data_IF_662447705830
#
_entry.id   IF_662447705830
#
_cell.length_a   1.000
_cell.length_b   1.000
_cell.length_c   1.000
_cell.angle_alpha   90.00
_cell.angle_beta   90.00
_cell.angle_gamma   90.00
#
_symmetry.space_group_name_H-M   'P 1'
#
loop_
_entity.id
_entity.type
_entity.pdbx_description
1 polymer ?
#
# COMPACT_ATOMS: atom_id res chain seq x y z
N UNK A 1 -2.99 -18.93 50.29
CA UNK A 1 -4.11 -19.65 49.51
C UNK A 1 -3.25 -19.49 48.33
N UNK A 2 -3.37 -21.05 47.77
CA UNK A 2 -2.51 -21.27 46.46
C UNK A 2 -3.19 -21.91 45.85
N UNK A 3 -3.90 -20.69 44.62
CA UNK A 3 -4.47 -21.23 43.52
C UNK A 3 -3.96 -22.68 42.38
N UNK A 4 -4.29 -23.65 42.46
CA UNK A 4 -3.90 -24.30 41.45
C UNK A 4 -4.64 -24.04 39.67
N UNK A 5 -3.28 -23.94 39.28
CA UNK A 5 -4.22 -23.52 37.82
C UNK A 5 -4.19 -24.55 37.54
N UNK A 6 -5.12 -25.02 36.60
CA UNK A 6 -5.49 -26.01 35.68
C UNK A 6 -4.90 -25.72 34.39
N UNK A 7 -4.18 -26.41 33.59
CA UNK A 7 -4.07 -26.17 32.34
C UNK A 7 -4.96 -26.26 31.34
N UNK A 8 -5.32 -25.20 30.78
CA UNK A 8 -5.87 -24.89 29.58
C UNK A 8 -5.34 -25.74 28.54
N UNK A 9 -6.19 -26.66 27.62
CA UNK A 9 -6.47 -27.40 26.56
C UNK A 9 -5.74 -26.62 25.69
N UNK A 10 -4.45 -27.23 24.75
CA UNK A 10 -3.59 -26.81 23.80
C UNK A 10 -4.50 -26.45 22.59
N UNK A 11 -4.72 -25.34 22.48
CA UNK A 11 -4.81 -25.16 20.80
C UNK A 11 -4.89 -25.54 19.84
N UNK A 12 -5.66 -27.07 19.42
CA UNK A 12 -5.18 -27.95 18.16
C UNK A 12 -5.54 -27.03 17.10
N UNK A 13 -4.63 -26.57 16.21
CA UNK A 13 -4.95 -25.62 15.24
C UNK A 13 -3.70 -25.65 13.84
N UNK A 14 -2.59 -26.56 14.14
CA UNK A 14 -1.54 -26.18 13.32
C UNK A 14 -0.01 -27.17 13.65
N UNK A 15 -0.71 -28.66 13.35
CA UNK A 15 -0.20 -29.71 12.66
C UNK A 15 -0.61 -30.97 12.83
N UNK A 16 -1.43 -31.39 11.91
CA UNK A 16 -1.43 -32.80 11.40
C UNK A 16 -0.75 -33.46 11.05
N UNK A 17 0.45 -34.45 11.80
CA UNK A 17 1.26 -35.34 11.24
C UNK A 17 0.19 -36.43 11.28
N UNK A 18 -0.49 -37.25 10.57
CA UNK A 18 -0.84 -38.24 10.22
C UNK A 18 -0.02 -38.95 9.75
N UNK A 19 0.63 -40.03 10.20
CA UNK A 19 1.25 -41.40 10.01
C UNK A 19 2.36 -41.47 10.40
N UNK A 20 2.79 -42.53 11.63
CA UNK A 20 3.34 -43.68 11.47
C UNK A 20 2.82 -44.50 12.86
N UNK A 21 2.83 -45.76 12.42
CA UNK A 21 2.68 -46.92 13.22
C UNK A 21 3.83 -47.35 13.73
N UNK A 22 3.65 -47.35 15.08
CA UNK A 22 4.69 -48.80 15.92
C UNK A 22 5.90 -48.31 16.35
N UNK A 23 6.09 -48.09 17.39
CA UNK A 23 6.85 -48.38 18.36
C UNK A 23 6.69 -47.68 19.95
N UNK A 24 6.37 -48.75 21.10
CA UNK A 24 5.94 -49.04 22.36
C UNK A 24 7.11 -48.52 23.19
N UNK A 25 6.77 -47.45 23.56
CA UNK A 25 7.76 -46.64 24.42
C UNK A 25 7.03 -45.40 25.12
N UNK A 26 7.31 -45.17 26.42
CA UNK A 26 6.33 -43.95 26.87
C UNK A 26 6.70 -42.56 26.19
N UNK A 27 5.45 -41.85 25.79
CA UNK A 27 5.58 -40.48 25.44
C UNK A 27 5.96 -39.54 26.18
N UNK A 28 7.86 -39.27 26.27
CA UNK A 28 7.71 -37.90 27.15
C UNK A 28 6.95 -36.89 26.64
N UNK A 29 6.60 -36.46 26.58
CA UNK A 29 5.67 -34.90 26.10
C UNK A 29 6.71 -33.64 25.93
N UNK A 30 7.21 -33.86 24.68
CA UNK A 30 8.53 -32.32 25.44
C UNK A 30 7.39 -30.93 25.10
N UNK A 31 7.68 -30.79 26.10
CA UNK A 31 6.74 -29.15 25.86
C UNK A 31 8.14 -27.63 25.29
N UNK A 32 7.95 -26.97 24.14
CA UNK A 32 8.59 -26.06 23.67
C UNK A 32 8.28 -24.34 24.36
N UNK A 33 8.73 -23.79 25.12
CA UNK A 33 8.51 -22.74 25.67
C UNK A 33 8.57 -21.79 24.86
N UNK A 34 7.86 -20.63 24.00
CA UNK A 34 8.35 -19.91 23.44
C UNK A 34 7.64 -18.45 24.54
N UNK A 35 8.54 -17.66 24.31
CA UNK A 35 8.70 -16.26 25.01
C UNK A 35 8.65 -15.38 24.03
N UNK A 36 7.46 -14.48 24.09
CA UNK A 36 7.37 -12.98 23.27
C UNK A 36 7.34 -11.87 23.97
N UNK A 37 7.92 -10.52 23.49
CA UNK A 37 8.09 -9.76 24.23
C UNK A 37 7.37 -8.54 23.34
N UNK A 38 6.26 -7.65 23.38
CA UNK A 38 5.52 -6.86 22.35
C UNK A 38 5.39 -5.60 22.90
N UNK A 39 6.14 -4.38 22.46
CA UNK A 39 6.20 -3.15 22.52
C UNK A 39 4.37 -2.53 22.23
N UNK A 40 3.25 -2.66 22.98
CA UNK A 40 1.91 -2.18 23.32
C UNK A 40 1.98 -0.73 23.08
N UNK A 41 3.34 0.36 23.18
CA UNK A 41 2.63 1.39 23.03
C UNK A 41 3.84 2.04 21.93
N UNK A 42 4.08 2.18 21.07
CA UNK A 42 4.58 3.03 19.90
C UNK A 42 5.11 4.22 20.30
N UNK A 43 4.85 4.89 21.18
CA UNK A 43 5.37 5.96 22.00
C UNK A 43 6.60 5.82 22.41
N UNK A 44 7.04 4.90 23.21
CA UNK A 44 8.04 4.84 23.83
C UNK A 44 9.08 4.62 23.07
N UNK A 45 8.95 3.73 21.74
CA UNK A 45 9.80 4.03 20.61
C UNK A 45 9.98 5.42 20.10
N UNK A 46 9.07 6.75 20.11
CA UNK A 46 9.11 7.47 19.28
C UNK A 46 9.52 8.94 20.40
N UNK A 47 9.96 8.29 21.28
CA UNK A 47 10.15 9.54 22.21
C UNK A 47 11.15 10.34 22.36
N UNK A 48 12.22 9.02 21.75
CA UNK A 48 13.48 10.05 21.31
C UNK A 48 13.84 10.99 20.60
N UNK A 49 12.90 10.48 19.17
CA UNK A 49 12.51 11.40 18.25
C UNK A 49 12.00 12.93 18.59
N UNK A 50 11.28 12.56 19.22
CA UNK A 50 10.12 13.62 19.76
C UNK A 50 11.23 15.02 20.49
N UNK A 51 11.90 13.89 21.60
CA UNK A 51 12.81 14.65 21.97
C UNK A 51 14.44 15.56 21.36
N UNK A 52 14.87 15.14 20.30
CA UNK A 52 15.89 15.20 19.63
C UNK A 52 15.74 16.15 18.40
N UNK A 53 14.24 16.16 17.57
CA UNK A 53 14.28 16.76 16.47
C UNK A 53 13.35 17.98 17.05
N UNK A 54 13.68 18.80 15.88
CA UNK A 54 13.01 20.25 15.96
C UNK A 54 11.70 20.01 15.34
N UNK A 55 11.53 19.18 14.21
CA UNK A 55 9.93 19.44 13.69
C UNK A 55 10.06 17.71 13.30
N UNK A 56 8.52 17.16 12.80
CA UNK A 56 8.53 16.16 12.73
C UNK A 56 7.27 15.85 11.54
N UNK A 57 7.57 15.40 10.26
CA UNK A 57 6.58 15.66 9.47
C UNK A 57 6.33 13.80 9.20
N UNK A 58 4.99 13.48 9.09
CA UNK A 58 4.74 12.36 8.78
C UNK A 58 3.68 12.51 7.63
N UNK A 59 4.04 11.63 6.55
CA UNK A 59 3.73 11.90 5.47
C UNK A 59 3.62 10.05 4.68
N UNK A 60 1.90 9.99 3.98
CA UNK A 60 1.32 8.32 3.67
C UNK A 60 0.15 8.82 2.64
N UNK A 61 0.15 7.98 1.36
CA UNK A 61 -1.23 8.13 1.20
C UNK A 61 -2.13 7.51 2.20
N UNK A 62 -1.80 6.80 3.24
CA UNK A 62 -3.16 6.17 3.80
C UNK A 62 -3.36 6.59 5.29
N UNK A 63 -2.75 7.88 5.59
CA UNK A 63 -2.82 8.96 7.06
C UNK A 63 -4.31 8.66 7.79
N UNK A 64 -4.97 8.09 6.54
CA UNK A 64 -6.66 8.27 7.54
C UNK A 64 -6.57 7.30 8.12
N UNK A 65 -6.96 7.45 9.30
CA UNK A 65 -7.96 8.38 10.20
C UNK A 65 -6.66 8.92 10.86
N UNK A 66 -6.13 9.97 10.86
CA UNK A 66 -5.15 11.08 11.02
C UNK A 66 -5.28 11.03 12.48
N UNK A 67 -6.28 11.21 13.67
CA UNK A 67 -6.48 10.98 15.03
C UNK A 67 -5.53 9.87 15.66
N UNK A 68 -5.30 8.73 14.74
CA UNK A 68 -4.73 7.56 15.63
C UNK A 68 -3.55 7.93 15.69
N UNK A 69 -2.24 8.48 15.03
CA UNK A 69 -1.46 8.39 15.04
C UNK A 69 -1.05 9.80 16.41
N UNK A 70 -1.54 10.97 16.36
CA UNK A 70 -1.63 11.61 17.79
C UNK A 70 -1.53 10.69 18.92
N UNK A 71 -2.79 9.55 18.89
CA UNK A 71 -3.02 8.70 20.08
C UNK A 71 -1.99 7.98 20.29
N UNK A 72 -0.79 7.46 19.26
CA UNK A 72 -0.27 6.39 19.29
C UNK A 72 1.41 6.87 19.42
N UNK A 73 1.28 7.81 19.13
CA UNK A 73 2.64 8.67 18.87
C UNK A 73 3.15 8.96 20.41
N UNK A 74 1.94 9.88 21.16
CA UNK A 74 1.95 10.61 21.54
C UNK A 74 2.35 11.93 21.83
N UNK A 75 1.74 12.81 20.42
CA UNK A 75 2.24 13.46 19.67
C UNK A 75 1.02 14.54 18.98
N UNK A 76 1.12 15.70 19.92
CA UNK A 76 0.02 16.42 18.92
C UNK A 76 0.68 17.16 17.72
N UNK A 77 0.09 16.92 16.25
CA UNK A 77 0.24 17.29 14.99
C UNK A 77 -0.47 18.47 14.95
N UNK A 78 0.02 19.72 15.60
CA UNK A 78 -0.76 20.76 15.14
C UNK A 78 -1.15 21.18 13.68
N UNK A 79 -0.85 20.71 12.54
CA UNK A 79 -0.97 20.43 11.24
C UNK A 79 -1.52 19.22 10.93
N UNK A 80 -2.50 19.22 10.03
CA UNK A 80 -3.48 17.70 9.75
C UNK A 80 -4.03 18.23 8.54
N UNK A 81 -2.95 17.74 7.34
CA UNK A 81 -3.68 17.84 5.79
C UNK A 81 -4.20 16.68 5.54
N UNK A 82 -5.49 16.61 5.09
CA UNK A 82 -5.84 15.11 4.25
C UNK A 82 -6.43 15.72 2.89
N UNK A 83 -5.33 15.87 1.83
CA UNK A 83 -4.97 16.27 1.03
C UNK A 83 -6.58 15.66 -0.19
N UNK A 84 -7.12 16.69 -1.09
CA UNK A 84 -7.86 15.93 -2.72
C UNK A 84 -6.93 15.09 -2.93
N UNK A 85 -7.39 14.13 -3.69
CA UNK A 85 -6.71 13.36 -5.14
C UNK A 85 -6.60 14.17 -6.14
N UNK A 86 -5.10 13.83 -6.87
CA UNK A 86 -5.11 14.52 -8.06
C UNK A 86 -5.86 14.22 -9.37
N UNK A 87 -6.62 13.38 -8.73
CA UNK A 87 -7.36 12.95 -10.29
C UNK A 87 -8.71 13.77 -10.19
N UNK A 88 -9.15 14.04 -11.54
CA UNK A 88 -11.16 13.78 -11.29
C UNK A 88 -11.60 12.64 -10.86
N UNK A 89 -12.47 13.41 -9.76
CA UNK A 89 -13.69 12.60 -10.03
C UNK A 89 -14.73 11.52 -10.83
N UNK A 90 -14.59 11.95 -12.46
CA UNK A 90 -14.96 11.17 -13.04
C UNK A 90 -13.74 9.99 -13.42
N UNK A 91 -13.11 10.28 -13.13
CA UNK A 91 -12.02 9.17 -13.25
C UNK A 91 -11.87 7.68 -12.43
N UNK A 92 -13.00 8.04 -11.27
CA UNK A 92 -13.08 6.80 -10.11
C UNK A 92 -14.12 6.78 -9.88
N UNK A 93 -14.79 5.46 -10.59
CA UNK A 93 -15.90 4.87 -10.44
C UNK A 93 -15.83 4.29 -8.68
N UNK A 94 -16.57 4.90 -7.50
CA UNK A 94 -16.37 4.06 -5.99
C UNK A 94 -17.95 3.76 -5.42
N UNK A 95 -18.23 2.30 -5.24
CA UNK A 95 -19.60 2.24 -5.21
C UNK A 95 -18.86 0.90 -3.78
N UNK A 96 -20.13 0.68 -3.52
CA UNK A 96 -20.71 -0.14 -1.48
C UNK A 96 -22.06 -1.21 -2.65
N UNK A 97 -21.51 -2.36 -2.66
CA UNK A 97 -22.82 -3.20 -2.73
C UNK A 97 -23.41 -4.51 -1.53
N UNK A 98 -24.63 -4.23 -1.05
CA UNK A 98 -25.46 -4.62 -0.14
C UNK A 98 -25.86 -6.30 -0.66
N UNK A 99 -26.29 -6.51 -1.78
CA UNK A 99 -26.89 -7.53 -2.29
C UNK A 99 -26.44 -8.29 -3.95
N UNK A 100 -25.92 -9.32 -3.68
CA UNK A 100 -25.79 -9.54 -4.92
C UNK A 100 -27.15 -10.17 -6.18
N UNK A 101 -26.29 -10.65 -7.55
CA UNK A 101 -27.19 -10.56 -8.63
C UNK A 101 -28.59 -11.60 -8.21
N UNK A 102 -29.19 -12.79 -7.26
CA UNK A 102 -30.17 -13.01 -7.32
C UNK A 102 -30.70 -12.70 -5.37
N UNK A 103 -30.50 -11.19 -5.32
CA UNK A 103 -30.73 -10.90 -4.11
C UNK A 103 -30.36 -11.21 -2.84
N UNK A 104 -29.60 -12.08 -2.74
CA UNK A 104 -29.01 -12.24 -1.05
C UNK A 104 -28.19 -11.24 -0.65
N UNK A 105 -28.42 -10.62 0.37
CA UNK A 105 -27.66 -9.93 1.10
C UNK A 105 -25.52 -10.55 0.94
N UNK A 106 -25.29 -9.28 1.20
CA UNK A 106 -23.53 -9.67 0.73
C UNK A 106 -23.04 -9.09 2.31
N UNK A 107 -23.07 -10.08 3.14
CA UNK A 107 -22.40 -10.24 4.55
C UNK A 107 -20.81 -10.73 4.67
N UNK A 108 -19.77 -9.81 4.95
CA UNK A 108 -18.76 -11.13 5.17
C UNK A 108 -18.40 -11.34 6.17
N UNK A 109 -19.14 -11.32 7.22
CA UNK A 109 -18.86 -11.25 8.68
C UNK A 109 -18.48 -13.20 8.45
N UNK A 110 -17.90 -13.48 9.42
CA UNK A 110 -17.14 -14.90 10.10
C UNK A 110 -18.16 -15.91 9.71
N UNK A 111 -19.32 -15.53 10.12
CA UNK A 111 -20.51 -16.89 10.45
C UNK A 111 -21.54 -16.50 9.05
N UNK A 112 -21.02 -15.62 8.06
CA UNK A 112 -22.01 -15.46 7.32
C UNK A 112 -21.26 -15.79 5.59
N UNK A 113 -19.99 -15.68 5.70
CA UNK A 113 -18.80 -16.23 4.89
C UNK A 113 -19.00 -17.82 4.61
N UNK A 114 -19.01 -18.62 6.04
CA UNK A 114 -19.87 -19.83 5.80
C UNK A 114 -20.62 -20.84 5.02
N UNK A 115 -21.59 -19.67 4.66
CA UNK A 115 -22.62 -19.96 3.78
C UNK A 115 -22.39 -20.15 2.40
N UNK A 116 -22.91 -21.33 1.58
CA UNK A 116 -22.81 -21.56 0.07
C UNK A 116 -23.70 -20.16 -0.78
N UNK A 117 -24.65 -19.53 -0.38
CA UNK A 117 -25.30 -18.98 -0.96
C UNK A 117 -24.49 -17.40 -0.56
N UNK A 118 -24.39 -17.14 0.26
CA UNK A 118 -22.88 -15.92 -0.01
C UNK A 118 -22.07 -16.33 -0.56
N UNK A 119 -21.04 -17.32 -0.69
CA UNK A 119 -19.94 -17.53 -1.51
C UNK A 119 -20.45 -17.72 -2.99
N UNK A 120 -21.64 -18.10 -3.46
CA UNK A 120 -21.62 -18.26 -4.65
C UNK A 120 -22.13 -16.86 -5.25
N UNK A 121 -22.87 -16.01 -4.59
CA UNK A 121 -23.56 -14.84 -4.89
C UNK A 121 -22.02 -13.84 -5.07
N UNK A 122 -21.21 -14.08 -4.36
CA UNK A 122 -19.92 -13.24 -3.99
C UNK A 122 -19.35 -13.56 -5.43
N UNK A 123 -19.40 -14.79 -5.74
CA UNK A 123 -19.02 -15.47 -7.03
C UNK A 123 -19.28 -14.90 -8.39
N UNK A 124 -20.69 -14.56 -8.58
CA UNK A 124 -21.57 -13.96 -9.66
C UNK A 124 -20.78 -12.55 -9.41
N UNK A 125 -20.81 -11.85 -8.49
CA UNK A 125 -20.26 -10.28 -8.91
C UNK A 125 -19.05 -10.27 -9.11
N UNK A 126 -18.18 -11.35 -8.68
CA UNK A 126 -17.08 -10.93 -8.90
C UNK A 126 -17.00 -11.47 -10.54
N UNK A 127 -17.76 -12.70 -10.72
CA UNK A 127 -17.47 -13.05 -12.57
C UNK A 127 -18.45 -11.77 -13.31
N UNK A 128 -19.25 -11.21 -13.06
CA UNK A 128 -19.46 -10.03 -13.61
C UNK A 128 -18.73 -8.86 -13.52
N UNK A 129 -18.15 -8.58 -12.69
CA UNK A 129 -17.36 -7.47 -13.05
C UNK A 129 -15.91 -7.91 -13.44
N UNK A 130 -15.14 -9.24 -13.45
CA UNK A 130 -14.58 -9.88 -14.68
C UNK A 130 -15.14 -9.69 -16.56
N UNK A 131 -16.14 -9.74 -16.28
CA UNK A 131 -16.78 -9.79 -17.52
C UNK A 131 -16.99 -8.07 -18.15
N UNK A 132 -16.82 -6.94 -17.47
CA UNK A 132 -17.22 -6.39 -17.26
C UNK A 132 -16.14 -5.33 -17.88
N UNK A 133 -15.19 -5.24 -16.95
CA UNK A 133 -13.88 -4.32 -16.75
C UNK A 133 -12.68 -4.80 -17.46
N UNK A 134 -11.79 -4.23 -18.47
CA UNK A 134 -10.99 -4.78 -18.91
C UNK A 134 -9.88 -4.73 -18.37
N UNK A 135 -8.67 -5.95 -18.89
CA UNK A 135 -7.33 -5.70 -17.83
C UNK A 135 -7.40 -6.67 -16.60
N UNK A 136 -6.44 -5.61 -16.20
CA UNK A 136 -6.02 -6.39 -14.67
C UNK A 136 -7.36 -5.89 -13.51
N UNK A 137 -7.96 -7.04 -12.72
CA UNK A 137 -8.88 -6.65 -11.22
C UNK A 137 -8.22 -7.57 -10.15
N UNK A 138 -8.23 -6.85 -9.55
CA UNK A 138 -7.75 -6.95 -7.92
C UNK A 138 -8.92 -7.64 -7.04
N UNK A 139 -8.80 -8.71 -6.45
CA UNK A 139 -10.28 -9.38 -5.24
C UNK A 139 -9.76 -9.12 -3.97
N UNK A 140 -9.56 -8.18 -3.22
CA UNK A 140 -8.93 -8.32 -1.55
C UNK A 140 -10.26 -9.30 -0.72
N UNK A 141 -9.86 -9.94 -0.16
CA UNK A 141 -10.41 -10.86 0.55
C UNK A 141 -9.85 -10.60 2.09
N UNK A 142 -10.33 -10.94 3.38
CA UNK A 142 -10.36 -10.60 4.63
C UNK A 142 -8.98 -11.23 5.06
N UNK A 143 -9.21 -12.88 5.01
CA UNK A 143 -8.07 -13.63 4.62
C UNK A 143 -7.80 -15.25 3.77
N UNK A 144 -6.72 -15.29 3.82
CA UNK A 144 -6.64 -16.29 3.30
C UNK A 144 -7.65 -18.12 3.63
N UNK A 145 -7.84 -18.14 4.54
CA UNK A 145 -8.88 -19.04 4.63
C UNK A 145 -10.14 -18.69 3.67
N UNK A 146 -10.56 -17.64 3.63
CA UNK A 146 -11.83 -17.17 3.06
C UNK A 146 -11.39 -17.19 0.95
N UNK A 147 -10.15 -16.84 0.90
CA UNK A 147 -9.32 -16.85 -0.42
C UNK A 147 -9.54 -18.54 -0.74
N UNK A 148 -8.77 -19.16 0.29
CA UNK A 148 -9.12 -20.68 -0.41
C UNK A 148 -10.57 -21.47 -0.24
N UNK A 149 -11.36 -21.19 -0.07
CA UNK A 149 -12.91 -21.46 0.42
C UNK A 149 -13.51 -21.00 -0.45
N UNK A 150 -13.18 -20.12 -1.03
CA UNK A 150 -14.21 -19.15 -1.94
C UNK A 150 -13.44 -19.77 -3.72
N UNK A 151 -12.16 -20.08 -3.76
CA UNK A 151 -11.54 -20.41 -5.01
C UNK A 151 -12.16 -22.11 -4.79
N UNK A 152 -11.86 -23.16 -4.11
CA UNK A 152 -12.37 -24.25 -4.15
C UNK A 152 -13.93 -24.26 -4.55
N UNK A 153 -14.84 -23.39 -3.37
CA UNK A 153 -16.59 -23.45 -3.95
C UNK A 153 -16.55 -23.03 -5.30
N UNK A 154 -15.49 -22.30 -6.06
CA UNK A 154 -15.78 -21.74 -7.70
C UNK A 154 -15.38 -22.23 -8.41
N UNK A 155 -14.69 -23.47 -8.33
CA UNK A 155 -14.03 -24.16 -9.23
C UNK A 155 -14.67 -25.33 -9.30
N UNK A 156 -15.93 -25.52 -8.56
CA UNK A 156 -16.61 -26.90 -8.41
C UNK A 156 -17.56 -26.30 -9.56
N UNK A 157 -17.72 -27.62 -10.68
CA UNK A 157 -18.76 -27.95 -11.67
C UNK A 157 -19.88 -27.08 -11.80
N UNK A 158 -20.90 -27.01 -10.56
CA UNK A 158 -21.71 -26.88 -11.03
C UNK A 158 -22.08 -25.43 -10.69
N UNK A 159 -21.42 -24.69 -10.35
CA UNK A 159 -21.63 -23.18 -10.10
C UNK A 159 -20.98 -22.64 -11.73
N UNK A 160 -20.56 -22.75 -12.60
CA UNK A 160 -20.00 -22.23 -13.63
C UNK A 160 -19.41 -20.65 -13.20
N UNK A 161 -19.13 -20.35 -12.04
CA UNK A 161 -18.67 -19.42 -11.82
C UNK A 161 -16.95 -19.22 -11.86
N UNK A 162 -16.25 -19.66 -12.06
CA UNK A 162 -15.04 -20.02 -12.34
C UNK A 162 -14.94 -20.21 -13.81
N UNK A 163 -15.53 -20.49 -14.22
CA UNK A 163 -15.51 -20.71 -15.91
C UNK A 163 -15.80 -19.38 -16.79
N UNK A 164 -16.60 -18.88 -15.67
CA UNK A 164 -17.20 -17.49 -16.67
C UNK A 164 -16.15 -16.68 -16.38
N UNK A 165 -15.07 -16.44 -14.54
CA UNK A 165 -14.16 -15.36 -14.66
C UNK A 165 -13.07 -16.19 -15.85
N UNK A 166 -12.92 -17.71 -15.86
CA UNK A 166 -11.67 -17.97 -16.27
C UNK A 166 -11.73 -17.28 -17.90
N UNK A 167 -13.02 -17.33 -18.62
CA UNK A 167 -13.14 -17.11 -20.16
C UNK A 167 -12.91 -15.74 -20.52
N UNK A 168 -12.80 -14.39 -19.31
CA UNK A 168 -12.30 -13.50 -19.52
C UNK A 168 -11.15 -12.94 -18.94
N UNK A 169 -10.86 -13.61 -17.46
CA UNK A 169 -9.31 -13.32 -16.84
C UNK A 169 -8.73 -14.73 -16.64
N UNK A 170 -7.29 -14.55 -17.12
CA UNK A 170 -6.61 -15.53 -16.00
C UNK A 170 -6.56 -15.65 -14.44
N UNK A 171 -6.86 -16.33 -13.91
CA UNK A 171 -6.82 -16.02 -12.42
C UNK A 171 -5.80 -16.73 -12.01
N UNK A 172 -5.08 -15.63 -10.56
CA UNK A 172 -3.76 -15.86 -9.87
C UNK A 172 -4.56 -15.71 -8.73
N UNK A 173 -3.98 -16.68 -7.50
CA UNK A 173 -3.76 -16.22 -6.20
C UNK A 173 -2.79 -16.09 -5.73
N UNK A 174 -3.01 -15.19 -4.54
CA UNK A 174 -1.96 -14.82 -3.69
C UNK A 174 -1.62 -15.95 -2.70
N UNK A 175 -0.27 -16.51 -3.13
CA UNK A 175 0.61 -17.97 -2.78
C UNK A 175 0.47 -17.37 -0.80
N UNK A 176 0.45 -18.71 -0.04
CA UNK A 176 0.75 -18.18 1.62
C UNK A 176 2.25 -17.94 1.76
N UNK A 177 3.19 -18.82 0.83
CA UNK A 177 4.48 -18.62 1.15
C UNK A 177 5.52 -17.56 0.64
N UNK A 178 6.38 -16.80 0.50
CA UNK A 178 6.56 -16.20 0.34
C UNK A 178 7.70 -16.04 -1.02
N UNK A 179 8.44 -17.54 -1.25
CA UNK A 179 9.51 -17.46 -2.16
C UNK A 179 8.45 -18.43 -3.57
N UNK A 180 7.10 -18.33 -3.58
CA UNK A 180 6.28 -18.24 -4.84
C UNK A 180 5.62 -16.94 -5.17
N UNK A 181 6.04 -15.80 -4.21
CA UNK A 181 5.23 -14.86 -4.60
C UNK A 181 5.43 -13.65 -5.70
N UNK A 182 7.05 -13.95 -5.69
CA UNK A 182 7.44 -13.04 -7.22
C UNK A 182 7.26 -13.53 -8.52
N UNK A 183 7.33 -15.23 -8.08
CA UNK A 183 6.38 -15.70 -9.93
C UNK A 183 5.29 -15.65 -10.02
N UNK A 184 4.22 -15.61 -8.90
CA UNK A 184 3.16 -15.32 -8.89
C UNK A 184 2.73 -13.98 -10.17
N UNK A 185 3.15 -12.78 -8.49
CA UNK A 185 3.08 -11.09 -9.42
C UNK A 185 3.04 -11.18 -10.58
N UNK A 186 4.39 -11.64 -11.30
CA UNK A 186 5.49 -11.38 -12.43
C UNK A 186 4.45 -11.79 -13.36
N UNK A 187 3.73 -13.10 -13.39
CA UNK A 187 2.46 -14.13 -14.23
C UNK A 187 1.82 -12.97 -14.55
N UNK A 188 1.12 -12.52 -13.20
CA UNK A 188 0.00 -11.67 -13.44
C UNK A 188 0.12 -10.38 -14.43
N UNK A 189 1.34 -9.59 -13.96
CA UNK A 189 1.89 -8.90 -15.05
C UNK A 189 2.42 -9.24 -16.44
N UNK A 190 2.79 -10.29 -16.78
CA UNK A 190 2.99 -10.88 -17.88
C UNK A 190 1.81 -11.04 -18.69
N UNK A 191 0.68 -11.89 -17.57
CA UNK A 191 -0.53 -11.78 -19.05
C UNK A 191 -0.72 -10.65 -19.01
N UNK A 192 -1.28 -9.38 -18.29
CA UNK A 192 -1.96 -8.23 -18.47
C UNK A 192 -1.26 -7.67 -19.61
N UNK A 193 0.16 -7.67 -19.64
CA UNK A 193 1.35 -6.50 -20.84
C UNK A 193 0.97 -7.59 -22.45
N UNK A 194 0.74 -9.06 -22.19
CA UNK A 194 0.69 -10.16 -22.94
C UNK A 194 -0.66 -9.36 -23.68
N UNK A 195 -2.13 -9.27 -22.95
CA UNK A 195 -3.82 -9.01 -23.75
C UNK A 195 -3.25 -7.85 -23.94
N UNK A 196 -2.51 -6.60 -23.26
CA UNK A 196 -3.09 -5.33 -23.82
C UNK A 196 -2.01 -5.41 -25.31
N UNK A 197 -0.97 -6.00 -25.60
CA UNK A 197 -0.04 -6.07 -26.88
C UNK A 197 -1.58 -6.58 -27.63
N UNK A 198 -1.64 -7.64 -28.01
CA UNK A 198 -2.53 -8.31 -28.50
C UNK A 198 -3.73 -9.39 -28.12
N UNK A 199 -5.42 -8.40 -27.87
CA UNK A 199 -6.49 -9.38 -27.72
C UNK A 199 -6.43 -10.91 -28.34
N UNK A 200 -5.74 -11.96 -27.05
CA UNK A 200 -6.38 -12.98 -27.38
C UNK A 200 -7.67 -13.76 -28.08
N UNK A 201 -7.60 -14.57 -28.81
CA UNK A 201 -8.22 -15.57 -29.71
C UNK A 201 -9.60 -16.08 -28.89
N UNK A 202 -9.31 -16.26 -27.72
CA UNK A 202 -9.70 -16.87 -26.56
C UNK A 202 -10.82 -16.29 -26.22
N UNK A 203 -11.01 -14.77 -26.01
CA UNK A 203 -11.52 -13.77 -25.29
C UNK A 203 -11.08 -13.46 -23.86
N UNK A 204 -9.89 -13.71 -23.79
CA UNK A 204 -9.05 -13.58 -22.25
C UNK A 204 -8.49 -12.14 -22.56
N UNK A 205 -9.23 -11.02 -22.18
CA UNK A 205 -8.67 -9.84 -21.90
C UNK A 205 -8.02 -9.19 -20.81
N UNK A 206 -7.35 -9.92 -19.84
CA UNK A 206 -6.66 -9.91 -19.19
C UNK A 206 -6.50 -11.01 -17.80
N UNK A 207 -6.02 -10.50 -16.33
CA UNK A 207 -6.10 -11.31 -15.16
C UNK A 207 -6.83 -10.61 -13.77
N UNK A 208 -7.19 -12.01 -13.27
CA UNK A 208 -8.00 -11.69 -11.45
C UNK A 208 -6.89 -11.65 -11.07
N UNK A 209 -6.38 -11.14 -10.06
CA UNK A 209 -5.96 -10.99 -8.80
C UNK A 209 -6.37 -11.34 -7.44
N UNK A 210 -6.10 -12.68 -6.84
CA UNK A 210 -7.32 -12.89 -5.76
C UNK A 210 -6.24 -12.49 -4.51
N UNK A 211 -6.32 -11.39 -3.83
CA UNK A 211 -5.41 -10.87 -2.88
C UNK A 211 -6.00 -10.90 -1.40
N UNK A 212 -5.16 -11.13 -0.37
CA UNK A 212 -5.95 -11.24 1.31
C UNK A 212 -5.33 -9.52 1.38
N UNK A 213 -6.39 -9.07 1.78
CA UNK A 213 -6.10 -7.72 2.70
C UNK A 213 -4.98 -8.06 4.04
N UNK A 214 -3.97 -6.80 4.39
CA UNK A 214 -2.50 -6.94 5.27
C UNK A 214 -1.55 -8.09 4.42
N UNK A 215 -2.00 -8.50 3.12
CA UNK A 215 -1.18 -9.27 2.85
C UNK A 215 0.38 -8.81 1.89
N UNK A 216 0.79 -9.24 0.88
CA UNK A 216 1.80 -8.64 0.22
C UNK A 216 1.70 -7.85 -0.65
N UNK A 217 0.15 -8.32 -1.36
CA UNK A 217 -0.18 -7.68 -2.82
C UNK A 217 -0.78 -5.86 -2.23
N UNK A 218 -1.04 -5.81 -0.65
CA UNK A 218 -1.75 -4.74 0.03
C UNK A 218 -0.75 -3.68 0.39
N UNK A 219 0.75 -4.09 0.45
CA UNK A 219 1.75 -3.48 1.04
C UNK A 219 2.90 -3.69 0.04
N UNK A 220 3.53 -2.74 -0.62
CA UNK A 220 4.84 -2.66 -1.40
C UNK A 220 4.91 -2.98 -2.79
N UNK A 221 3.27 -3.32 -3.55
CA UNK A 221 3.71 -3.63 -4.90
C UNK A 221 2.70 -1.79 -5.66
N UNK A 222 3.18 -2.14 -7.05
CA UNK A 222 2.92 -0.90 -7.81
C UNK A 222 1.42 -2.01 -9.09
N UNK A 223 0.73 -1.07 -8.95
CA UNK A 223 -0.44 -1.51 -10.20
C UNK A 223 -0.62 -0.29 -10.44
N UNK A 224 -0.32 0.56 -11.55
CA UNK A 224 -0.33 1.52 -12.81
C UNK A 224 -1.35 1.13 -13.30
N UNK A 225 -1.93 1.61 -13.88
CA UNK A 225 -2.56 1.82 -15.71
C UNK A 225 -3.62 0.24 -15.62
N UNK A 226 -2.68 -0.44 -16.44
CA UNK A 226 -3.66 -1.69 -17.22
C UNK A 226 -3.90 -2.89 -15.83
N UNK A 227 -3.10 -2.52 -14.86
CA UNK A 227 -2.87 -3.62 -13.98
C UNK A 227 -3.93 -3.31 -12.86
N UNK A 228 -4.44 -2.52 -13.01
CA UNK A 228 -5.38 -2.12 -11.40
C UNK A 228 -7.02 -1.46 -12.47
N UNK A 229 -7.04 -2.19 -12.97
CA UNK A 229 -8.87 -1.33 -13.49
C UNK A 229 -10.22 -1.43 -12.78
N UNK A 230 -9.80 -2.36 -11.48
CA UNK A 230 -11.21 -2.97 -10.80
C UNK A 230 -10.32 -3.26 -9.89
N UNK A 231 -10.87 -2.93 -8.50
CA UNK A 231 -10.45 -3.43 -7.09
C UNK A 231 -12.05 -3.81 -6.20
N UNK A 232 -11.74 -4.94 -6.03
CA UNK A 232 -13.34 -5.28 -5.22
C UNK A 232 -12.45 -5.98 -3.87
N UNK A 233 -13.16 -5.17 -2.93
CA UNK A 233 -12.70 -5.41 -1.41
C UNK A 233 -13.90 -6.05 -0.93
N UNK A 234 -13.78 -7.54 -0.38
CA UNK A 234 -14.67 -8.07 -0.15
C UNK A 234 -15.10 -8.07 1.83
N UNK A 235 -15.98 -7.29 2.44
CA UNK A 235 -15.75 -7.36 3.56
C UNK A 235 -15.13 -6.02 4.33
N UNK A 236 -14.93 -5.88 5.39
CA UNK A 236 -14.12 -5.17 6.35
C UNK A 236 -13.12 -5.99 6.84
N UNK A 237 -11.81 -5.45 6.40
CA UNK A 237 -10.79 -6.32 7.23
C UNK A 237 -10.40 -5.96 8.32
N UNK A 238 -11.45 -6.80 9.41
CA UNK A 238 -11.06 -6.72 10.89
C UNK A 238 -9.70 -7.01 11.38
N UNK A 239 -8.72 -6.70 11.92
CA UNK A 239 -7.74 -8.23 12.49
C UNK A 239 -8.81 -9.43 13.40
N UNK A 240 -7.66 -10.35 13.72
CA UNK A 240 -8.01 -11.16 14.35
C UNK A 240 -8.46 -10.93 15.46
N UNK A 241 -9.73 -11.45 16.12
CA UNK A 241 -9.83 -10.78 17.36
C UNK A 241 -9.65 -11.81 18.81
N UNK A 242 -8.94 -13.40 18.12
CA UNK A 242 -8.39 -14.35 18.71
C UNK A 242 -7.06 -14.28 18.95
N UNK A 243 -6.20 -12.90 18.18
CA UNK A 243 -4.79 -12.98 18.40
C UNK A 243 -4.55 -12.64 19.55
N UNK A 244 -3.47 -12.85 20.09
CA UNK A 244 -3.30 -12.72 21.48
C UNK A 244 -2.77 -10.86 21.91
N UNK A 245 -1.92 -10.50 20.78
CA UNK A 245 -1.68 -9.53 20.65
C UNK A 245 -2.37 -8.71 20.27
N UNK A 246 -3.55 -8.86 19.07
CA UNK A 246 -4.69 -7.91 19.45
C UNK A 246 -5.68 -7.80 20.52
N UNK A 247 -5.69 -8.86 21.02
CA UNK A 247 -6.71 -8.71 22.43
C UNK A 247 -5.72 -7.84 23.89
N UNK A 248 -4.23 -8.19 24.07
CA UNK A 248 -3.27 -7.65 24.73
C UNK A 248 -3.46 -5.96 24.44
N UNK A 249 -3.26 -5.73 22.92
CA UNK A 249 -3.04 -4.78 22.64
C UNK A 249 -4.42 -3.65 22.87
N UNK A 250 -5.76 -4.04 22.87
CA UNK A 250 -7.04 -4.23 23.09
C UNK A 250 -7.50 -3.74 24.82
N UNK A 251 -6.67 -4.40 25.28
CA UNK A 251 -6.94 -3.95 26.57
C UNK A 251 -5.90 -3.22 27.41
N UNK A 252 -4.88 -3.33 26.56
CA UNK A 252 -3.56 -2.21 26.83
C UNK A 252 -4.32 -0.62 26.86
N UNK A 253 -5.20 -0.34 25.89
CA UNK A 253 -5.57 0.77 25.03
C UNK A 253 -6.63 1.38 25.90
N UNK A 254 -7.69 0.33 26.92
CA UNK A 254 -8.69 0.42 27.41
C UNK A 254 -8.41 0.84 28.95
N UNK A 255 -7.46 0.59 29.30
CA UNK A 255 -6.68 0.33 30.82
C UNK A 255 -6.25 1.97 30.97
N UNK A 256 -5.33 2.20 29.54
CA UNK A 256 -4.91 3.42 29.69
C UNK A 256 -5.57 4.43 29.47
N UNK A 257 -6.61 4.42 28.86
CA UNK A 257 -7.70 5.87 28.42
C UNK A 257 -8.28 5.55 29.62
N UNK A 258 -8.44 4.79 30.39
CA UNK A 258 -9.12 4.95 31.80
C UNK A 258 -8.00 5.78 32.91
N UNK A 259 -7.20 5.09 33.12
CA UNK A 259 -5.76 5.75 34.49
C UNK A 259 -5.29 7.31 33.89
N UNK A 260 -5.01 7.46 32.51
CA UNK A 260 -4.66 8.76 32.29
C UNK A 260 -4.93 9.63 31.64
N UNK A 261 -6.18 9.50 31.89
CA UNK A 261 -7.47 10.65 31.44
C UNK A 261 -6.72 11.46 29.98
N UNK A 262 -6.46 10.72 28.92
CA UNK A 262 -5.63 11.23 28.18
C UNK A 262 -6.59 11.03 26.85
N UNK A 263 -6.18 11.31 25.97
CA UNK A 263 -7.23 11.56 24.23
C UNK A 263 -6.62 10.14 23.79
N UNK A 264 -6.74 9.34 24.52
CA UNK A 264 -6.28 7.89 24.01
C UNK A 264 -7.44 7.46 23.31
N UNK A 265 -7.21 6.60 21.94
CA UNK A 265 -7.88 5.34 21.60
C UNK A 265 -8.19 4.18 22.54
N UNK A 266 -9.80 4.05 22.59
CA UNK A 266 -9.79 2.89 23.38
C UNK A 266 -9.49 1.82 22.64
N UNK A 267 -9.43 0.39 23.18
CA UNK A 267 -9.37 -1.31 22.46
C UNK A 267 -10.10 -1.19 21.50
N UNK A 268 -11.63 -0.52 21.37
CA UNK A 268 -12.42 -0.40 20.54
C UNK A 268 -12.05 0.18 19.04
N UNK A 269 -11.68 1.76 19.16
CA UNK A 269 -11.48 2.94 17.92
C UNK A 269 -10.10 2.02 17.54
N UNK A 270 -9.43 1.98 18.26
CA UNK A 270 -8.08 0.98 17.64
C UNK A 270 -8.42 -0.08 16.85
N UNK A 271 -8.88 -0.69 17.65
CA UNK A 271 -9.38 -2.00 16.24
C UNK A 271 -9.97 -1.78 15.02
N UNK A 272 -10.77 -1.09 15.22
CA UNK A 272 -11.50 -0.34 14.31
C UNK A 272 -11.27 0.75 13.24
N UNK A 273 -10.28 1.13 13.43
CA UNK A 273 -9.33 2.06 12.85
C UNK A 273 -8.03 1.42 11.93
N UNK A 274 -7.70 -0.12 12.83
CA UNK A 274 -6.44 -0.92 12.20
C UNK A 274 -7.10 -1.57 11.02
N UNK A 275 -9.20 -2.35 11.16
CA UNK A 275 -9.30 -2.77 9.60
C UNK A 275 -9.44 -1.77 8.72
N UNK A 276 -10.17 0.01 8.99
CA UNK A 276 -10.36 0.79 8.06
C UNK A 276 -9.07 1.36 7.13
N UNK A 277 -7.66 0.98 7.95
CA UNK A 277 -6.32 1.28 7.44
C UNK A 277 -5.50 0.43 6.58
N UNK A 278 -6.41 -1.15 6.79
CA UNK A 278 -5.82 -2.32 5.76
C UNK A 278 -7.00 -2.21 4.53
N UNK A 279 -8.24 -1.74 4.60
CA UNK A 279 -9.01 -1.05 3.60
C UNK A 279 -8.34 -0.10 2.73
N UNK A 280 -8.51 0.93 3.75
CA UNK A 280 -7.81 2.09 2.78
C UNK A 280 -6.26 2.21 1.74
N UNK A 281 -5.67 0.95 2.29
CA UNK A 281 -4.38 0.30 1.61
C UNK A 281 -4.83 -0.37 0.28
N UNK A 282 -5.67 -1.41 1.07
CA UNK A 282 -6.15 -2.03 -0.77
C UNK A 282 -6.95 -0.99 -1.69
N UNK A 283 -7.96 -0.39 -1.31
CA UNK A 283 -8.21 0.95 -2.27
C UNK A 283 -7.53 1.84 -2.69
N UNK A 284 -6.59 1.93 -1.98
CA UNK A 284 -5.40 2.91 -3.04
C UNK A 284 -4.61 2.59 -3.95
N UNK A 285 -4.83 0.70 -3.76
CA UNK A 285 -4.17 0.30 -5.48
C UNK A 285 -5.07 0.24 -6.99
N UNK A 286 -6.11 0.73 -6.46
CA UNK A 286 -6.93 1.66 -7.53
C UNK A 286 -5.91 2.60 -8.77
N UNK A 287 -5.17 3.49 -8.29
CA UNK A 287 -5.10 4.52 -8.38
C UNK A 287 -3.47 5.14 -8.31
N UNK A 288 -2.93 5.62 -9.35
CA UNK A 288 -1.47 5.73 -8.91
C UNK A 288 -1.11 6.90 -9.43
N UNK A 289 -1.37 7.50 -10.88
CA UNK A 289 -1.15 9.20 -10.85
C UNK A 289 -2.36 9.79 -11.75
N UNK A 290 -2.03 11.27 -11.90
CA UNK A 290 -3.22 12.01 -12.56
C UNK A 290 -4.37 11.71 -13.59
N UNK A 291 -3.27 10.43 -14.70
CA UNK A 291 -4.24 10.24 -15.91
C UNK A 291 -5.10 8.96 -15.45
N UNK A 292 -4.35 8.07 -14.46
CA UNK A 292 -4.89 7.09 -13.91
C UNK A 292 -6.51 6.99 -13.67
N UNK A 293 -7.08 5.45 -14.03
CA UNK A 293 -8.40 5.38 -13.75
C UNK A 293 -8.80 4.30 -13.18
N UNK A 294 -10.50 3.84 -12.45
CA UNK A 294 -10.32 2.58 -12.50
C UNK A 294 -11.68 2.85 -11.65
N UNK A 295 -12.17 1.49 -11.17
CA UNK A 295 -13.00 1.39 -10.46
C UNK A 295 -13.25 0.75 -9.18
N UNK A 296 -13.87 1.12 -7.81
CA UNK A 296 -13.55 0.83 -6.15
C UNK A 296 -14.78 0.01 -6.25
N UNK A 297 -15.07 -1.06 -5.78
CA UNK A 297 -16.28 -1.77 -5.30
C UNK A 297 -15.61 -2.28 -3.79
N UNK A 298 -16.87 -2.03 -3.02
CA UNK A 298 -17.11 -2.62 -1.89
C UNK A 298 -18.31 -3.15 -1.24
N UNK A 299 -17.80 -4.38 -1.00
CA UNK A 299 -19.00 -5.26 -1.51
C UNK A 299 -19.11 -5.88 0.07
N UNK A 300 -20.00 -5.14 1.19
CA UNK A 300 -20.40 -5.85 1.95
C UNK A 300 -22.15 -4.88 2.44
N UNK A 301 -22.60 -5.47 2.94
CA UNK A 301 -24.01 -4.84 3.35
C UNK A 301 -24.06 -3.81 4.86
N UNK A 302 -23.16 -4.30 5.59
CA UNK A 302 -22.54 -2.94 6.85
C UNK A 302 -22.39 -1.64 6.57
N UNK A 303 -22.05 -1.31 5.08
CA UNK A 303 -21.73 0.24 4.73
C UNK A 303 -23.14 0.93 4.47
N UNK A 304 -24.04 0.00 4.20
CA UNK A 304 -25.53 0.70 4.40
C UNK A 304 -25.85 0.73 6.48
N UNK A 305 -25.75 -0.39 6.21
CA UNK A 305 -26.32 -0.62 8.18
C UNK A 305 -25.39 0.34 8.81
N UNK A 306 -24.50 0.77 8.27
CA UNK A 306 -23.38 1.90 9.53
C UNK A 306 -22.55 2.80 8.95
N UNK A 307 -23.47 3.63 8.27
CA UNK A 307 -22.93 5.07 8.40
C UNK A 307 -21.33 5.41 8.36
N UNK A 308 -21.26 4.98 9.92
CA UNK A 308 -19.88 5.35 10.57
C UNK A 308 -18.33 5.35 9.94
N UNK A 309 -19.02 3.71 9.48
CA UNK A 309 -18.09 2.79 8.42
C UNK A 309 -16.80 3.99 7.20
N UNK A 310 -18.29 4.33 6.24
CA UNK A 310 -17.69 5.32 5.58
C UNK A 310 -17.45 6.30 6.24
N UNK A 311 -17.14 7.01 6.92
CA UNK A 311 -16.56 8.48 7.40
C UNK A 311 -15.11 7.68 8.05
N UNK A 312 -14.91 6.07 7.75
CA UNK A 312 -13.55 5.34 8.24
C UNK A 312 -12.67 6.00 7.47
N UNK A 313 -13.58 6.11 5.68
CA UNK A 313 -12.64 5.49 4.75
C UNK A 313 -11.97 7.06 4.35
N UNK A 314 -10.66 6.96 3.68
CA UNK A 314 -9.90 8.25 3.30
C UNK A 314 -10.69 9.27 2.55
N UNK A 315 -10.71 10.41 2.40
CA UNK A 315 -11.39 11.54 2.31
C UNK A 315 -11.88 11.81 0.75
N UNK A 316 -10.79 11.26 -0.42
CA UNK A 316 -11.09 10.63 -1.68
C UNK A 316 -12.08 10.13 -2.06
N UNK A 317 -11.89 8.91 -0.93
CA UNK A 317 -12.68 7.74 -1.11
C UNK A 317 -14.31 8.03 -0.68
N UNK A 318 -14.23 8.70 0.30
CA UNK A 318 -15.88 8.63 0.87
C UNK A 318 -16.54 9.82 -0.01
N UNK A 319 -15.70 11.02 -0.60
CA UNK A 319 -16.60 11.82 -0.92
C UNK A 319 -16.86 11.06 -2.23
N UNK A 320 -16.55 10.12 -3.00
CA UNK A 320 -17.32 9.59 -4.19
C UNK A 320 -18.22 8.69 -4.23
N UNK A 321 -18.72 7.86 -3.00
CA UNK A 321 -19.23 6.55 -2.78
C UNK A 321 -20.49 7.25 -2.86
N UNK A 322 -21.22 5.50 -3.34
CA UNK A 322 -22.15 5.54 -3.76
C UNK A 322 -22.94 4.06 -3.75
N UNK A 323 -23.82 3.83 -2.97
CA UNK A 323 -24.39 2.66 -2.59
C UNK A 323 -25.63 2.10 -3.80
N UNK A 324 -25.07 0.81 -3.95
CA UNK A 324 -25.99 -0.24 -4.50
C UNK A 324 -26.54 -1.08 -3.86
N UNK A 325 -28.04 -1.08 -3.93
CA UNK A 325 -28.38 -2.85 -3.63
C UNK A 325 -29.39 -3.63 -4.64
N UNK A 326 -29.55 -2.99 -5.49
CA UNK A 326 -29.21 -3.48 -7.28
C UNK A 326 -28.44 -4.18 -7.90
N UNK A 327 -27.80 -5.34 -7.85
CA UNK A 327 -26.74 -5.79 -8.69
C UNK A 327 -26.59 -5.49 -10.34
N UNK A 328 -27.42 -5.43 -10.92
CA UNK A 328 -27.95 -5.24 -11.97
C UNK A 328 -27.61 -3.64 -12.25
N UNK A 329 -28.40 -2.72 -11.66
CA UNK A 329 -27.99 -1.48 -12.15
C UNK A 329 -26.77 -1.13 -11.73
N UNK A 330 -25.93 -1.82 -10.53
CA UNK A 330 -24.54 -1.26 -10.32
C UNK A 330 -23.52 -1.97 -11.84
N UNK A 331 -24.21 -3.33 -12.60
CA UNK A 331 -23.19 -3.64 -13.36
C UNK A 331 -23.72 -2.30 -14.72
N UNK A 332 -24.62 -2.02 -15.22
CA UNK A 332 -24.90 -1.31 -15.80
C UNK A 332 -24.42 0.09 -15.78
N UNK A 333 -24.11 0.79 -14.50
CA UNK A 333 -23.73 1.84 -14.35
C UNK A 333 -22.18 1.69 -14.51
N UNK A 334 -21.56 0.39 -14.02
CA UNK A 334 -19.93 0.19 -13.87
C UNK A 334 -19.57 -0.02 -15.51
N UNK A 335 -20.50 -0.54 -16.71
CA UNK A 335 -20.35 -0.64 -18.09
C UNK A 335 -19.87 0.63 -18.93
N UNK A 336 -21.21 1.78 -17.97
CA UNK A 336 -21.06 2.71 -18.77
C UNK A 336 -19.72 3.99 -18.13
N UNK A 337 -19.72 3.69 -17.07
CA UNK A 337 -18.43 4.09 -16.36
C UNK A 337 -16.83 3.72 -17.04
N UNK A 338 -16.70 1.95 -17.37
CA UNK A 338 -15.41 1.55 -18.24
C UNK A 338 -15.63 2.11 -19.83
N UNK A 339 -16.50 1.78 -20.57
CA UNK A 339 -16.62 2.83 -21.78
C UNK A 339 -16.16 4.50 -21.72
N UNK A 340 -16.62 5.20 -20.92
CA UNK A 340 -16.47 6.24 -20.73
C UNK A 340 -14.75 6.32 -20.90
N UNK A 341 -14.57 5.99 -19.80
CA UNK A 341 -12.72 5.13 -19.46
C UNK A 341 -11.86 4.98 -20.48
N UNK A 342 -12.38 4.10 -20.95
CA UNK A 342 -11.64 3.77 -22.38
C UNK A 342 -11.25 4.88 -23.34
N UNK A 343 -12.71 5.53 -23.71
CA UNK A 343 -12.78 6.52 -24.73
C UNK A 343 -11.96 7.46 -24.22
N UNK A 344 -11.60 8.06 -23.28
CA UNK A 344 -10.54 8.74 -22.65
C UNK A 344 -9.03 8.23 -22.84
N UNK A 345 -9.27 7.17 -22.54
CA UNK A 345 -7.66 6.70 -22.72
C UNK A 345 -7.33 6.68 -24.16
N UNK A 346 -8.15 6.03 -25.11
CA UNK A 346 -7.37 6.42 -26.63
C UNK A 346 -7.75 7.80 -27.15
N UNK A 347 -8.29 9.13 -26.61
CA UNK A 347 -8.01 10.63 -27.05
C UNK A 347 -6.13 10.86 -26.30
N UNK A 348 -6.43 10.30 -24.79
CA UNK A 348 -4.90 10.23 -24.62
C UNK A 348 -3.96 10.03 -25.27
N UNK A 349 -3.87 9.01 -25.58
CA UNK A 349 -2.76 7.98 -26.43
C UNK A 349 -2.90 8.64 -27.52
N UNK A 350 -3.78 9.58 -28.48
CA UNK A 350 -3.67 9.98 -29.97
C UNK A 350 -2.95 11.55 -29.21
N UNK A 351 -3.57 12.30 -27.93
CA UNK A 351 -2.16 13.15 -28.07
C UNK A 351 -1.55 13.40 -27.73
N UNK A 352 -1.02 12.38 -26.94
CA UNK A 352 0.66 11.52 -26.82
C UNK A 352 1.30 11.62 -27.93
N UNK A 353 0.60 10.93 -29.07
CA UNK A 353 1.12 10.37 -29.83
C UNK A 353 1.74 11.61 -30.72
N UNK A 354 0.70 12.90 -31.23
CA UNK A 354 0.70 14.01 -31.58
C UNK A 354 2.00 14.72 -31.53
N UNK A 355 1.92 14.64 -29.60
CA UNK A 355 3.05 15.54 -29.04
C UNK A 355 4.32 14.97 -29.22
N UNK A 356 4.65 13.42 -29.04
CA UNK A 356 5.76 12.70 -29.47
C UNK A 356 6.53 12.88 -31.05
N UNK A 357 5.35 12.98 -32.11
CA UNK A 357 5.39 13.54 -33.30
C UNK A 357 5.87 14.92 -33.46
N UNK A 358 5.37 15.76 -33.04
CA UNK A 358 5.94 17.38 -33.05
C UNK A 358 7.41 17.31 -32.00
N UNK A 359 7.63 16.61 -31.06
CA UNK A 359 9.01 16.33 -30.59
C UNK A 359 10.00 15.80 -31.31
N UNK A 360 9.70 15.02 -32.23
CA UNK A 360 10.64 14.37 -33.39
C UNK A 360 10.39 15.17 -34.12
N UNK A 361 9.53 15.91 -34.79
CA UNK A 361 9.95 16.91 -36.13
C UNK A 361 10.64 18.46 -35.63
N UNK A 362 10.59 17.94 -34.51
CA UNK A 362 10.70 19.56 -34.42
C UNK A 362 12.87 19.70 -34.02
N UNK A 363 13.20 20.04 -34.94
CA UNK A 363 15.12 20.43 -34.78
C UNK A 363 15.06 21.10 -34.24
N UNK A 364 14.48 20.79 -32.47
CA UNK A 364 15.16 21.08 -31.35
C UNK A 364 15.75 19.82 -30.52
N UNK A 365 15.79 18.98 -30.91
CA UNK A 365 16.39 17.84 -30.38
C UNK A 365 17.46 17.28 -31.11
N UNK A 366 18.09 18.23 -32.50
CA UNK A 366 19.11 18.52 -33.14
C UNK A 366 20.29 19.38 -32.42
N UNK A 367 19.05 20.77 -31.64
CA UNK A 367 20.06 21.55 -30.84
C UNK A 367 20.26 21.44 -29.20
N UNK A 368 19.34 20.30 -28.81
CA UNK A 368 19.12 19.82 -27.46
C UNK A 368 20.44 18.67 -27.73
N UNK A 369 20.72 18.11 -28.12
CA UNK A 369 22.02 17.14 -28.37
C UNK A 369 23.28 17.50 -28.68
N UNK A 370 23.43 18.75 -29.59
CA UNK A 370 24.85 19.39 -29.99
C UNK A 370 24.61 20.47 -28.44
N UNK A 371 23.79 21.14 -27.77
CA UNK A 371 24.34 21.61 -26.40
C UNK A 371 24.41 20.46 -25.36
N UNK A 372 23.91 19.68 -25.63
CA UNK A 372 24.33 18.57 -24.45
C UNK A 372 26.04 18.09 -24.71
N UNK A 373 26.29 18.08 -25.83
CA UNK A 373 27.47 17.62 -25.91
C UNK A 373 28.66 19.01 -25.91
N UNK A 374 27.93 19.97 -26.14
CA UNK A 374 29.22 21.48 -25.93
C UNK A 374 29.05 21.22 -24.33
N UNK A 375 28.13 20.89 -23.43
CA UNK A 375 28.00 20.86 -21.89
C UNK A 375 29.38 19.82 -21.33
N UNK A 376 29.06 18.18 -22.23
CA UNK A 376 29.84 17.34 -22.20
C UNK A 376 31.77 17.55 -22.06
N UNK A 377 31.67 18.15 -23.06
CA UNK A 377 32.87 18.54 -23.49
C UNK A 377 33.36 19.89 -22.67
N UNK A 378 32.81 21.38 -22.22
CA UNK A 378 33.13 21.90 -21.25
C UNK A 378 33.63 21.05 -20.08
N UNK A 379 32.29 20.47 -19.78
CA UNK A 379 32.92 20.08 -17.80
C UNK A 379 34.13 18.64 -18.41
N UNK A 380 34.21 17.79 -19.45
CA UNK A 380 35.71 17.51 -19.83
C UNK A 380 37.02 18.59 -19.85
N UNK A 381 37.03 19.35 -19.93
CA UNK A 381 38.04 20.61 -20.10
C UNK A 381 37.95 20.99 -18.30
N UNK A 382 36.88 21.24 -17.73
CA UNK A 382 36.86 21.74 -16.74
C UNK A 382 37.66 21.06 -15.29
N UNK A 383 37.12 19.45 -16.07
CA UNK A 383 38.17 18.36 -15.10
C UNK A 383 39.49 18.03 -15.69
N UNK A 384 39.95 18.39 -16.49
CA UNK A 384 41.67 18.31 -16.95
C UNK A 384 41.95 19.15 -16.21
N UNK A 385 41.27 20.72 -16.67
CA UNK A 385 42.11 21.74 -15.99
C UNK A 385 42.48 21.09 -14.08
N UNK A 386 41.09 20.85 -13.81
CA UNK A 386 41.32 20.80 -12.41
C UNK A 386 42.44 20.14 -12.17
N UNK A 387 42.59 18.37 -12.90
CA UNK A 387 43.37 17.80 -12.53
C UNK A 387 44.82 17.72 -12.66
N UNK A 388 44.68 18.97 -13.69
CA UNK A 388 46.12 19.68 -14.00
C UNK A 388 46.99 20.81 -12.53
N UNK A 389 45.90 21.31 -12.84
CA UNK A 389 46.01 22.38 -11.08
C UNK A 389 46.06 21.54 -10.03
N UNK A 390 46.04 20.11 -9.81
CA UNK A 390 45.85 19.37 -8.89
C UNK A 390 47.83 18.87 -9.14
N UNK A 391 48.02 18.61 -10.19
CA UNK A 391 49.09 18.04 -10.17
C UNK A 391 50.47 18.73 -10.22
N UNK A 392 49.89 20.55 -10.40
CA UNK A 392 50.84 21.70 -10.30
C UNK A 392 50.89 21.91 -8.98
N UNK A 393 50.37 21.90 -8.13
CA UNK A 393 49.89 21.82 -6.35
C UNK A 393 50.75 20.29 -6.15
N UNK A 394 50.96 19.43 -6.30
CA UNK A 394 51.55 18.52 -5.80
C UNK A 394 53.34 18.73 -6.31
N UNK A 395 53.67 19.43 -6.68
CA UNK A 395 55.03 19.35 -7.76
C UNK A 395 55.83 20.44 -6.78
N UNK A 396 55.34 21.47 -5.67
CA UNK A 396 55.34 22.81 -5.15
C UNK A 396 55.13 22.52 -3.57
N UNK A 397 55.16 22.14 -3.27
CA UNK A 397 55.28 21.80 -1.56
C UNK A 397 55.88 21.17 -0.69
N UNK A 398 57.21 21.15 -0.58
CA UNK A 398 58.29 21.06 0.39
C UNK A 398 58.19 21.19 1.92
N UNK A 399 56.59 21.05 2.68
CA UNK A 399 56.80 21.67 4.39
C UNK A 399 55.77 21.33 5.35
N UNK A 400 56.14 20.47 5.99
CA UNK A 400 55.52 19.73 7.14
C UNK A 400 54.31 20.36 7.47
N UNK A 401 53.72 19.64 7.81
CA UNK A 401 52.56 19.68 9.36
C UNK A 401 51.23 20.55 9.17
N UNK A 402 50.16 19.52 8.82
CA UNK A 402 48.91 19.40 9.58
C UNK A 402 48.26 18.48 8.41
N UNK A 403 48.18 17.65 8.70
CA UNK A 403 47.29 16.11 7.93
C UNK A 403 46.47 15.78 9.46
N UNK A 404 44.89 16.12 9.63
CA UNK A 404 44.09 15.58 10.55
C UNK A 404 42.58 16.67 10.77
N UNK A 405 42.48 17.59 10.06
CA UNK A 405 41.21 18.26 9.99
C UNK A 405 40.55 19.02 8.45
N UNK A 406 40.89 18.12 7.14
CA UNK A 406 40.11 18.72 6.01
C UNK A 406 39.35 18.11 5.86
N UNK A 407 39.51 16.23 5.72
CA UNK A 407 39.15 15.50 5.35
C UNK A 407 37.56 15.40 5.42
N UNK A 408 37.06 15.94 6.87
CA UNK A 408 35.69 15.74 7.69
C UNK A 408 34.73 16.77 6.49
N UNK A 409 35.32 17.85 6.26
CA UNK A 409 34.70 19.06 6.05
C UNK A 409 33.97 19.08 4.56
N UNK A 410 34.49 17.80 3.38
CA UNK A 410 33.81 17.46 2.39
C UNK A 410 33.10 16.98 1.90
N UNK A 411 33.17 15.65 3.05
CA UNK A 411 32.16 15.04 2.91
C UNK A 411 30.51 15.30 3.42
N UNK A 412 30.52 16.56 4.17
CA UNK A 412 29.31 17.54 4.54
C UNK A 412 28.66 18.05 3.34
N UNK A 413 29.60 19.10 2.17
CA UNK A 413 28.93 19.24 1.34
C UNK A 413 28.43 18.77 0.60
N UNK A 414 28.57 17.31 0.24
CA UNK A 414 28.30 16.52 -0.92
C UNK A 414 26.81 15.90 -0.84
N UNK A 415 26.69 15.74 0.90
CA UNK A 415 25.25 15.86 1.38
C UNK A 415 24.09 16.68 1.63
N UNK A 416 24.69 17.89 1.58
CA UNK A 416 23.75 19.16 1.13
C UNK A 416 23.64 19.34 0.27
N UNK A 417 24.25 19.46 -0.64
CA UNK A 417 24.12 19.81 -2.37
C UNK A 417 23.04 18.47 -2.88
N UNK A 418 23.18 17.40 -2.46
CA UNK A 418 22.02 16.00 -3.18
C UNK A 418 20.14 16.45 -2.41
N UNK A 419 20.48 16.91 -0.95
CA UNK A 419 19.37 17.02 -0.46
C UNK A 419 18.90 18.36 -0.77
N UNK A 420 19.48 19.64 -1.50
CA UNK A 420 18.79 20.88 -2.31
C UNK A 420 18.25 20.54 -3.48
N UNK A 421 18.66 19.38 -4.55
CA UNK A 421 17.73 18.54 -5.24
C UNK A 421 16.48 18.10 -5.35
N UNK A 422 16.30 17.75 -4.27
CA UNK A 422 14.47 17.41 -3.93
C UNK A 422 14.30 18.04 -3.59
N UNK A 423 13.99 19.98 -2.89
CA UNK A 423 13.27 20.67 -2.75
C UNK A 423 12.65 21.04 -3.75
N UNK A 424 11.71 20.55 -4.06
CA UNK A 424 10.69 21.15 -4.84
C UNK A 424 10.18 22.76 -4.95
N UNK A 425 10.82 23.21 -5.89
CA UNK A 425 9.99 24.73 -5.93
C UNK A 425 8.60 24.94 -5.86
N UNK A 426 7.95 24.98 -4.57
CA UNK A 426 6.85 25.88 -3.75
C UNK A 426 7.30 26.76 -3.54
N UNK A 427 7.11 28.34 -4.18
CA UNK A 427 7.50 29.63 -3.56
C UNK A 427 6.87 30.19 -2.55
N UNK A 428 5.34 28.85 -2.22
CA UNK A 428 4.50 29.39 -0.82
C UNK A 428 4.74 28.70 -0.13
N UNK A 429 5.80 27.32 0.12
CA UNK A 429 6.14 26.89 1.51
C UNK A 429 7.59 27.40 1.60
N UNK A 430 8.26 28.07 0.71
CA UNK A 430 9.51 28.68 0.75
C UNK A 430 9.39 30.12 1.91
N UNK A 431 8.48 30.61 1.41
CA UNK A 431 7.91 32.12 1.96
C UNK A 431 7.35 31.62 3.55
N UNK A 432 7.10 30.56 3.69
CA UNK A 432 6.36 29.90 5.08
C UNK A 432 7.36 29.91 6.05
N UNK A 433 7.85 29.45 5.27
CA UNK A 433 9.40 28.70 6.50
C UNK A 433 10.25 30.11 6.71
N UNK A 434 10.48 30.98 5.60
CA UNK A 434 11.41 32.26 6.10
C UNK A 434 10.66 33.39 6.93
N UNK A 435 9.77 33.73 6.74
CA UNK A 435 8.65 34.41 7.97
C UNK A 435 9.02 34.53 9.22
N UNK A 436 8.80 32.75 9.21
CA UNK A 436 8.61 32.39 11.23
C UNK A 436 10.01 32.36 11.80
N UNK A 437 11.16 31.93 10.90
CA UNK A 437 12.53 32.07 11.77
C UNK A 437 13.86 33.12 10.80
N UNK A 438 13.89 33.97 11.43
CA UNK A 438 15.31 34.87 10.69
C UNK A 438 16.45 34.51 11.56
N UNK A 439 17.39 34.14 11.13
CA UNK A 439 19.06 33.40 11.03
C UNK A 439 19.60 34.31 12.06
N UNK A 440 19.99 33.48 13.21
CA UNK A 440 20.54 33.94 14.80
C UNK A 440 20.11 32.83 15.80
N UNK A 441 21.17 32.26 15.55
CA UNK A 441 21.57 30.56 16.76
C UNK A 441 21.77 29.27 15.90
N UNK A 442 22.93 29.20 14.75
CA UNK A 442 22.79 28.21 14.41
C UNK A 442 23.47 26.85 15.74
N UNK A 443 23.09 25.91 16.65
CA UNK A 443 23.27 25.00 16.84
C UNK A 443 22.36 23.57 16.30
N UNK A 444 22.56 22.63 15.79
CA UNK A 444 21.87 21.54 15.50
C UNK A 444 20.62 21.43 14.64
N UNK A 445 20.91 21.36 13.38
CA UNK A 445 19.47 21.07 12.82
C UNK A 445 19.39 19.61 12.58
N UNK A 446 18.53 18.76 12.85
CA UNK A 446 18.56 17.53 12.57
C UNK A 446 16.51 17.79 12.12
N UNK A 447 16.49 17.15 11.05
CA UNK A 447 14.91 17.17 10.54
C UNK A 447 15.31 15.56 10.22
N UNK A 448 14.11 15.03 11.28
CA UNK A 448 13.52 13.53 11.18
C UNK A 448 12.44 13.59 9.83
N UNK A 449 12.05 13.11 8.96
CA UNK A 449 11.31 12.44 8.18
C UNK A 449 10.88 10.89 8.41
N UNK A 450 10.01 10.74 8.94
CA UNK A 450 9.28 9.51 8.70
C UNK A 450 7.94 9.26 7.51
N UNK A 451 8.42 8.42 6.84
CA UNK A 451 7.20 7.71 5.97
C UNK A 451 6.61 6.52 6.28
N UNK A 452 5.43 6.88 7.13
CA UNK A 452 4.76 5.33 7.56
C UNK A 452 4.90 4.99 5.90
N UNK A 453 4.77 3.16 6.65
CA UNK A 453 4.31 2.09 5.79
C UNK A 453 5.02 2.24 4.39
N UNK A 454 5.78 2.45 3.69
CA UNK A 454 6.56 1.51 2.53
C UNK A 454 8.17 1.23 3.68
N UNK A 455 7.91 0.11 4.30
CA UNK A 455 8.64 -0.65 4.67
C UNK A 455 9.51 -1.33 3.19
N UNK A 456 10.12 -0.33 2.36
CA UNK A 456 11.10 -1.05 1.77
C UNK A 456 12.39 -1.37 2.98
N UNK A 457 12.25 -2.51 3.00
CA UNK A 457 13.82 -3.14 3.88
C UNK A 457 15.11 -2.44 2.68
N UNK A 458 15.76 -1.21 3.00
CA UNK A 458 16.48 -0.99 2.44
C UNK A 458 17.43 -1.53 3.91
N UNK A 459 18.35 -2.27 3.76
CA UNK A 459 19.18 -3.07 4.55
C UNK A 459 19.77 -1.78 5.11
N UNK A 460 19.99 -1.54 6.24
CA UNK A 460 20.77 -0.34 6.83
C UNK A 460 22.22 -0.63 6.53
N UNK A 461 22.26 -1.98 6.02
CA UNK A 461 24.36 -2.70 5.91
C UNK A 461 24.60 -1.72 4.94
N UNK A 462 23.63 -1.80 3.45
CA UNK A 462 24.24 -1.20 2.52
C UNK A 462 24.21 0.41 2.42
N UNK A 463 24.06 1.13 4.03
CA UNK A 463 24.14 2.36 3.63
C UNK A 463 25.49 2.81 4.71
N UNK A 464 25.80 1.76 5.35
CA UNK A 464 27.28 1.99 6.06
C UNK A 464 28.31 1.36 5.24
N UNK A 465 28.92 0.89 4.29
CA UNK A 465 30.21 -0.04 3.65
C UNK A 465 29.79 1.22 2.10
N UNK A 466 29.97 1.91 2.12
CA UNK A 466 30.01 3.34 0.92
C UNK A 466 30.27 4.40 1.99
#
# INVERSE_FOLDING_TARGET
>A
MKKKFKPQKPLSGWYNSKNSPDAGGGMHASYTFTANFWCLNPAVSFETFKEETRSIVLTSGTLSPMASFSSELDVNFALRLEANHVIDRRQVWIRTLSHGPAGQSLNATYKNAESYAFQDELGRVVAGVCETVPHGVLLFLPSYAMLNKLSERWKQNGSRIWQRMSAKKVVVAEPRFSDEFESCIRHYYDVIKATDAAPNEAGVDGALFMAVCRGKVSEGLDFADNHARAVICVGIPFPNVKDIQVDLKRKYNDVRKREENRDLLSGREWYDIQAFRALNQALGRCIRHRRDWGAILMVDDRYQKNPGYLQSLSKWVRSGVSHYSNCQLMFEDLKSFNADMVAMDEVYKKEMAEEQKKVTDSTTVMDASNKLENVKADAAKAMQEHQQQKKKRQRGGTGSGEKGKRAKRDEHLTCENAMSKFLVEDEKLNGFIDAKYAPGKAKHRRAAILLSHFIYRVKLSELLSE
#
